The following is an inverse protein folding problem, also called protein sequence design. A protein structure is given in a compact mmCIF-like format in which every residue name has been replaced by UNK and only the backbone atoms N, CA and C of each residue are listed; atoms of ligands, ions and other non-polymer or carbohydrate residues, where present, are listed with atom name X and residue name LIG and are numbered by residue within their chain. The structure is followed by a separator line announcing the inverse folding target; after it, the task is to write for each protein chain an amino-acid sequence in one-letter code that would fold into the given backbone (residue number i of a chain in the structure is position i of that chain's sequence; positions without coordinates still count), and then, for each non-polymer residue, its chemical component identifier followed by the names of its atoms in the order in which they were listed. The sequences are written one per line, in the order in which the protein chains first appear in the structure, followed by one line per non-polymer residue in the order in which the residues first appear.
data_IF_143064827202
#
_entry.id   IF_143064827202
#
_cell.length_a   1.000
_cell.length_b   1.000
_cell.length_c   1.000
_cell.angle_alpha   90.00
_cell.angle_beta   90.00
_cell.angle_gamma   90.00
#
_symmetry.space_group_name_H-M   'P 1'
#
loop_
_entity.id
_entity.type
_entity.pdbx_description
1 polymer ?
#
# COMPACT_ATOMS: atom_id res chain seq x y z
N UNK A 1 -2.07 22.32 4.12
CA UNK A 1 -1.13 21.47 4.16
C UNK A 1 -1.71 20.13 4.75
N UNK A 2 -2.05 20.32 6.20
CA UNK A 2 -2.75 19.31 6.59
C UNK A 2 -3.89 18.17 6.04
N UNK A 3 -4.97 18.95 5.40
CA UNK A 3 -6.00 18.51 4.41
C UNK A 3 -5.33 17.82 2.94
N UNK A 4 -4.18 17.72 2.61
CA UNK A 4 -3.77 17.47 1.78
C UNK A 4 -3.17 16.32 2.02
N UNK A 5 -2.57 16.96 3.29
CA UNK A 5 -2.10 15.38 3.37
C UNK A 5 -3.01 13.87 4.13
N UNK A 6 -4.16 14.38 4.42
CA UNK A 6 -5.15 13.53 4.56
C UNK A 6 -5.78 13.01 3.60
N UNK A 7 -5.99 14.08 2.45
CA UNK A 7 -6.42 13.57 1.57
C UNK A 7 -4.83 12.38 0.75
N UNK A 8 -4.02 12.51 0.77
CA UNK A 8 -3.43 11.80 0.21
C UNK A 8 -3.24 10.04 1.08
N UNK A 9 -3.64 10.29 2.88
CA UNK A 9 -3.55 9.24 3.56
C UNK A 9 -4.98 8.15 2.94
N UNK A 10 -6.09 8.75 2.68
CA UNK A 10 -7.16 8.28 2.32
C UNK A 10 -6.65 7.72 0.46
N UNK A 11 -6.00 8.35 -0.17
CA UNK A 11 -6.05 7.42 -1.18
C UNK A 11 -4.90 6.46 -1.17
N UNK A 12 -3.86 6.54 0.00
CA UNK A 12 -3.24 5.47 0.19
C UNK A 12 -4.18 4.48 0.66
N UNK A 13 -5.33 4.28 1.65
CA UNK A 13 -6.13 3.49 1.88
C UNK A 13 -6.61 2.62 0.75
N UNK A 14 -7.24 3.19 0.10
CA UNK A 14 -7.70 2.46 -1.22
C UNK A 14 -6.84 2.27 -2.06
N UNK A 15 -5.20 2.61 -2.44
CA UNK A 15 -4.63 2.06 -3.30
C UNK A 15 -4.00 0.79 -2.78
N UNK A 16 -3.84 0.66 -1.19
CA UNK A 16 -3.45 -0.65 -0.82
C UNK A 16 -4.48 -1.81 -0.69
N UNK A 17 -5.86 -1.63 -0.46
CA UNK A 17 -7.01 -2.51 -1.09
C UNK A 17 -6.90 -2.73 -2.21
N UNK A 18 -6.82 -1.91 -3.42
CA UNK A 18 -6.48 -2.38 -4.73
C UNK A 18 -5.42 -2.95 -4.85
N UNK A 19 -3.95 -2.99 -4.45
CA UNK A 19 -2.65 -3.60 -4.51
C UNK A 19 -3.32 -4.81 -4.08
N UNK A 20 -3.62 -5.11 -3.02
CA UNK A 20 -4.32 -6.23 -2.35
C UNK A 20 -4.54 -7.61 -3.22
N UNK A 21 -6.15 -6.50 -3.84
CA UNK A 21 -6.80 -7.91 -4.23
C UNK A 21 -5.71 -8.21 -5.61
N UNK A 22 -4.73 -7.23 -6.12
CA UNK A 22 -3.94 -7.27 -7.55
C UNK A 22 -3.14 -8.17 -7.25
N UNK A 23 -2.68 -9.01 -5.72
CA UNK A 23 -1.71 -9.01 -5.30
C UNK A 23 -0.26 -8.46 -6.06
N UNK A 24 -0.09 -6.77 -5.86
CA UNK A 24 0.42 -5.80 -5.98
C UNK A 24 1.34 -5.71 -5.14
N UNK A 25 2.82 -5.08 -5.08
CA UNK A 25 3.90 -5.15 -3.82
C UNK A 25 3.62 -3.68 -3.56
N UNK A 26 3.48 -3.54 -2.15
CA UNK A 26 3.47 -1.83 -1.65
C UNK A 26 4.66 -1.45 -1.89
N UNK A 27 5.88 -1.88 -1.67
CA UNK A 27 6.84 -0.90 -2.50
C UNK A 27 7.07 -0.80 -3.88
N UNK A 28 7.38 -0.40 -4.82
CA UNK A 28 7.97 -0.33 -5.74
C UNK A 28 8.95 1.34 -5.96
N UNK A 29 9.98 0.74 -5.90
CA UNK A 29 11.67 2.14 -5.56
C UNK A 29 11.59 3.06 -6.73
N UNK A 30 11.48 1.86 -8.35
CA UNK A 30 10.93 3.04 -9.25
C UNK A 30 10.03 3.84 -9.36
N UNK A 31 8.92 3.79 -8.87
CA UNK A 31 7.61 4.63 -8.60
C UNK A 31 7.44 5.77 -7.75
N UNK A 32 8.31 5.53 -6.84
CA UNK A 32 8.81 6.52 -5.62
C UNK A 32 9.56 7.45 -6.28
N UNK A 33 10.91 6.89 -6.47
CA UNK A 33 11.76 8.01 -7.55
C UNK A 33 11.04 8.81 -8.56
N UNK A 34 10.13 7.78 -9.49
CA UNK A 34 9.76 8.98 -10.00
C UNK A 34 8.33 10.41 -9.28
N UNK A 35 8.36 9.94 -8.27
CA UNK A 35 7.57 10.75 -7.10
C UNK A 35 8.41 11.95 -7.08
N UNK A 36 9.74 11.38 -6.00
CA UNK A 36 10.75 12.23 -5.79
C UNK A 36 11.29 13.53 -6.94
N UNK A 37 11.05 12.73 -8.48
CA UNK A 37 12.01 13.52 -9.20
C UNK A 37 10.71 14.19 -9.53
N UNK A 38 9.75 13.85 -10.10
CA UNK A 38 8.05 15.44 -10.00
C UNK A 38 8.34 16.06 -8.67
N UNK A 39 8.47 15.97 -8.15
CA UNK A 39 8.29 16.81 -6.76
C UNK A 39 9.41 18.16 -7.14
N UNK A 40 10.83 17.46 -7.28
CA UNK A 40 12.08 18.18 -7.51
C UNK A 40 12.33 19.37 -8.72
N UNK A 41 11.49 18.28 -9.99
CA UNK A 41 11.51 19.28 -11.21
C UNK A 41 10.07 20.79 -11.04
N UNK A 42 8.98 20.22 -10.05
CA UNK A 42 8.27 21.05 -9.55
C UNK A 42 8.21 21.70 -8.47
N UNK A 43 9.87 22.39 -7.72
CA UNK A 43 10.14 23.18 -7.18
C UNK A 43 11.07 24.51 -7.86
N UNK A 44 10.12 25.61 -7.71
CA UNK A 44 10.03 26.84 -7.58
C UNK A 44 10.95 27.52 -6.72
N UNK A 45 11.34 27.12 -5.81
CA UNK A 45 11.61 27.99 -4.57
C UNK A 45 10.59 28.17 -3.62
N UNK A 46 10.98 28.88 -2.13
CA UNK A 46 12.45 29.26 -1.77
C UNK A 46 12.88 27.69 -1.25
N UNK A 47 12.60 26.58 -0.95
CA UNK A 47 13.22 25.53 -0.34
C UNK A 47 14.04 24.84 -1.12
N UNK A 48 15.37 24.19 -1.07
CA UNK A 48 16.05 23.68 -1.67
C UNK A 48 15.70 22.57 -2.18
N UNK A 49 15.94 21.87 -3.43
CA UNK A 49 15.68 20.76 -3.87
C UNK A 49 15.67 19.35 -3.06
N UNK A 50 16.63 19.12 -1.88
CA UNK A 50 17.41 18.31 -1.73
C UNK A 50 16.38 18.54 0.06
N UNK A 51 15.55 19.64 0.16
CA UNK A 51 15.20 19.95 1.37
C UNK A 51 13.66 19.22 1.08
N UNK A 52 13.31 19.54 -0.29
CA UNK A 52 11.80 19.12 -0.83
C UNK A 52 11.81 17.55 -0.85
N UNK A 53 13.07 16.95 -0.85
CA UNK A 53 13.35 15.40 -0.95
C UNK A 53 13.41 15.07 0.30
N UNK A 54 13.79 15.01 1.17
CA UNK A 54 13.45 14.77 2.32
C UNK A 54 12.18 14.81 2.81
N UNK A 55 11.37 15.89 2.57
CA UNK A 55 10.32 15.94 3.52
C UNK A 55 9.02 15.00 2.60
N UNK A 56 9.35 14.58 1.06
CA UNK A 56 8.90 13.95 0.61
C UNK A 56 9.13 12.45 0.57
N UNK A 57 10.27 12.16 1.05
CA UNK A 57 10.23 10.78 1.30
C UNK A 57 10.09 10.05 2.49
N UNK A 58 9.56 11.07 3.63
CA UNK A 58 8.59 11.08 4.89
C UNK A 58 7.68 10.99 4.83
N UNK A 59 6.78 11.91 3.76
CA UNK A 59 5.88 11.45 3.17
C UNK A 59 5.38 10.21 2.37
N UNK A 60 5.49 10.20 1.67
CA UNK A 60 5.86 8.43 0.54
C UNK A 60 5.82 7.49 1.82
N UNK A 61 6.84 7.55 2.88
CA UNK A 61 7.30 6.13 3.82
C UNK A 61 5.36 6.35 4.72
N UNK A 62 5.01 6.88 4.98
CA UNK A 62 4.48 7.34 5.95
C UNK A 62 2.82 6.33 5.26
N UNK A 63 2.57 7.46 3.91
CA UNK A 63 1.49 6.67 2.60
C UNK A 63 1.84 4.80 2.37
N UNK A 64 3.24 4.76 2.46
CA UNK A 64 3.66 3.11 2.63
C UNK A 64 2.94 2.65 3.55
N UNK A 65 3.34 2.75 4.88
CA UNK A 65 2.66 2.42 6.16
C UNK A 65 1.03 2.30 6.63
N UNK A 66 0.64 3.71 5.87
CA UNK A 66 -0.51 3.38 5.47
C UNK A 66 -1.47 2.17 5.00
N UNK A 67 -0.68 1.95 3.59
CA UNK A 67 -1.17 0.75 2.61
C UNK A 67 -1.06 0.02 2.85
N UNK A 68 0.30 -0.86 3.79
CA UNK A 68 0.40 -2.02 4.64
C UNK A 68 -0.66 -1.94 5.87
N UNK A 69 -0.72 -1.69 6.70
CA UNK A 69 -2.40 -1.31 7.55
C UNK A 69 -3.65 -2.12 7.00
N UNK A 70 -3.92 -1.18 5.83
CA UNK A 70 -5.02 -1.40 4.87
C UNK A 70 -5.02 -2.29 4.08
N UNK A 71 -3.57 -3.24 3.55
CA UNK A 71 -3.90 -4.72 3.25
C UNK A 71 -4.00 -5.44 4.69
N UNK A 72 -3.29 -5.58 5.65
CA UNK A 72 -3.29 -6.03 6.72
C UNK A 72 -4.29 -6.64 7.49
N UNK A 73 -5.18 -5.16 7.74
CA UNK A 73 -6.98 -4.96 7.87
C UNK A 73 -7.95 -5.56 7.18
N UNK A 74 -6.94 -6.62 6.06
CA UNK A 74 -8.14 -6.82 5.01
C UNK A 74 -8.60 -8.53 5.34
N UNK A 75 -9.60 -9.10 5.30
CA UNK A 75 -10.18 -10.07 5.29
C UNK A 75 -9.06 -11.68 4.63
N UNK A 76 -9.40 -12.44 5.49
CA UNK A 76 -8.65 -13.90 4.43
C UNK A 76 -8.64 -13.98 2.68
N UNK A 77 -8.04 -14.08 1.94
CA UNK A 77 -8.50 -14.17 0.59
C UNK A 77 -9.70 -15.14 0.46
N UNK A 78 -10.82 -14.46 0.10
CA UNK A 78 -11.52 -15.43 -0.70
C UNK A 78 -11.40 -15.79 -1.50
N UNK A 79 -10.89 -17.61 -1.51
CA UNK A 79 -9.90 -18.29 -2.61
C UNK A 79 -9.07 -19.09 -1.95
N UNK A 80 -9.41 -19.78 -0.83
CA UNK A 80 -9.20 -21.44 -0.89
C UNK A 80 -10.61 -22.92 -0.90
N UNK A 81 -10.92 -22.33 -1.79
CA UNK A 81 -12.39 -23.01 -1.86
C UNK A 81 -11.43 -24.55 -2.08
N UNK A 82 -12.64 -25.17 -0.57
CA UNK A 82 -12.65 -26.71 -0.60
C UNK A 82 -13.97 -27.60 -1.29
N UNK A 83 -13.26 -28.30 -2.38
CA UNK A 83 -14.35 -29.58 -2.01
C UNK A 83 -13.27 -31.09 -1.69
N UNK A 84 -13.71 -31.95 -1.19
CA UNK A 84 -15.45 -32.22 -0.44
C UNK A 84 -15.14 -33.64 0.30
N UNK A 85 -16.13 -33.69 0.78
CA UNK A 85 -16.71 -35.18 1.75
C UNK A 85 -15.66 -36.66 1.47
N UNK A 86 -15.53 -37.51 2.23
CA UNK A 86 -15.43 -38.19 2.77
C UNK A 86 -15.11 -39.04 4.42
N UNK A 87 -16.85 -39.52 4.33
CA UNK A 87 -17.05 -39.43 5.67
C UNK A 87 -15.80 -40.59 6.83
N UNK A 88 -17.02 -41.01 8.15
CA UNK A 88 -16.12 -42.09 8.79
C UNK A 88 -16.87 -43.15 8.32
N UNK A 89 -16.14 -44.24 7.68
CA UNK A 89 -16.22 -45.32 7.74
C UNK A 89 -15.84 -45.99 9.06
N UNK A 90 -16.96 -46.42 9.99
CA UNK A 90 -16.95 -47.37 10.68
C UNK A 90 -16.71 -49.04 10.56
N UNK A 91 -15.58 -49.60 10.50
CA UNK A 91 -15.70 -51.16 11.27
C UNK A 91 -14.72 -51.50 11.93
N UNK A 92 -15.32 -51.55 13.58
CA UNK A 92 -14.74 -52.51 14.25
C UNK A 92 -15.27 -53.68 13.84
N UNK A 93 -14.15 -55.02 13.54
CA UNK A 93 -14.16 -56.63 13.68
C UNK A 93 -12.17 -56.80 13.43
#
# INVERSE_FOLDING_TARGET
MVRLLNDRAGCAIALGRVKQERGLPIYQPAREEEVLGNVQQSNGGPLESEALRRLFERIIDESRRIERIATDRGDPPAGSGTPGRQGPEDSED
#
